data_IF_315628180565
#
_entry.id   IF_315628180565
#
_cell.length_a   1.000
_cell.length_b   1.000
_cell.length_c   1.000
_cell.angle_alpha   90.00
_cell.angle_beta   90.00
_cell.angle_gamma   90.00
#
_symmetry.space_group_name_H-M   'P 1'
#
loop_
_entity.id
_entity.type
_entity.pdbx_description
1 polymer ?
#
# COMPACT_ATOMS: atom_id res chain seq x y z
N UNK A 1 -0.55 18.33 -34.53
CA UNK A 1 -0.56 16.83 -34.48
C UNK A 1 -1.77 15.85 -35.20
N UNK A 2 -1.39 15.49 -36.13
CA UNK A 2 -2.50 14.20 -36.85
C UNK A 2 -2.93 13.64 -36.32
N UNK A 3 -4.47 13.05 -36.53
CA UNK A 3 -5.08 12.32 -36.08
C UNK A 3 -4.46 11.06 -36.06
N UNK A 4 -3.74 10.30 -37.05
CA UNK A 4 -3.00 9.42 -36.74
C UNK A 4 -2.31 9.19 -35.89
N UNK A 5 -1.45 10.16 -35.90
CA UNK A 5 -0.03 10.21 -34.76
C UNK A 5 -0.93 10.01 -33.53
N UNK A 6 -2.27 11.01 -33.07
CA UNK A 6 -2.22 11.21 -31.87
C UNK A 6 -2.75 9.37 -31.43
N UNK A 7 -3.27 8.47 -32.35
CA UNK A 7 -3.98 6.88 -31.82
C UNK A 7 -2.58 6.37 -32.10
N UNK A 8 -1.66 6.60 -32.62
CA UNK A 8 -0.32 5.89 -32.70
C UNK A 8 0.09 5.97 -31.06
N UNK A 9 0.39 7.42 -30.45
CA UNK A 9 0.65 7.58 -28.88
C UNK A 9 -0.35 6.86 -28.14
N UNK A 10 -2.00 6.63 -28.65
CA UNK A 10 -2.89 5.82 -27.37
C UNK A 10 -2.61 4.12 -27.75
N UNK A 11 -2.08 3.66 -28.70
CA UNK A 11 -1.93 2.54 -29.01
C UNK A 11 -0.19 2.13 -28.77
N UNK A 12 0.54 2.84 -28.61
CA UNK A 12 1.72 2.58 -27.96
C UNK A 12 2.10 3.33 -26.45
N UNK A 13 1.55 3.93 -25.97
CA UNK A 13 2.09 4.93 -24.89
C UNK A 13 0.99 4.78 -23.85
N UNK A 14 0.89 3.37 -22.65
CA UNK A 14 0.01 3.34 -21.78
C UNK A 14 -0.19 4.56 -20.92
N UNK A 15 0.99 5.12 -20.74
CA UNK A 15 0.31 6.51 -19.61
C UNK A 15 -1.22 7.45 -20.35
N UNK A 16 -0.03 7.66 -21.74
CA UNK A 16 -1.97 8.45 -22.47
C UNK A 16 -2.66 8.24 -23.11
N UNK A 17 -3.14 6.37 -22.69
CA UNK A 17 -4.17 6.23 -23.13
C UNK A 17 -5.26 5.96 -21.55
N UNK A 18 -4.18 5.82 -20.54
CA UNK A 18 -5.14 6.24 -19.15
C UNK A 18 -5.34 7.17 -19.51
N UNK A 19 -5.09 8.28 -19.03
CA UNK A 19 -5.87 9.85 -19.90
C UNK A 19 -6.83 9.80 -20.47
N UNK A 20 -6.66 9.08 -22.09
CA UNK A 20 -7.79 9.12 -22.82
C UNK A 20 -8.77 7.86 -22.85
N UNK A 21 -8.71 6.82 -21.56
CA UNK A 21 -9.72 5.79 -21.06
C UNK A 21 -10.82 6.56 -19.77
N UNK A 22 -9.58 7.69 -19.33
CA UNK A 22 -10.49 8.46 -18.10
C UNK A 22 -11.56 9.33 -18.73
N UNK A 23 -11.11 10.05 -19.21
CA UNK A 23 -12.01 11.35 -19.90
C UNK A 23 -13.45 10.40 -20.86
N UNK A 24 -13.04 9.78 -21.51
CA UNK A 24 -13.77 9.12 -22.54
C UNK A 24 -14.82 8.07 -21.35
N UNK A 25 -15.12 7.67 -19.85
CA UNK A 25 -15.63 7.27 -19.17
C UNK A 25 -15.86 8.56 -17.97
N UNK A 26 -15.61 9.40 -17.78
CA UNK A 26 -15.97 10.41 -16.86
C UNK A 26 -15.72 12.02 -17.46
N UNK A 27 -16.03 12.48 -18.50
CA UNK A 27 -16.44 13.54 -19.18
C UNK A 27 -16.47 14.92 -18.69
N UNK A 28 -17.42 14.56 -17.56
CA UNK A 28 -17.04 15.68 -16.11
C UNK A 28 -16.64 16.03 -15.22
N UNK A 29 -15.23 15.01 -15.35
CA UNK A 29 -14.23 15.39 -14.38
C UNK A 29 -13.29 15.32 -15.04
N UNK A 30 -12.31 16.26 -13.93
CA UNK A 30 -11.02 16.69 -14.64
C UNK A 30 -10.34 15.55 -14.31
N UNK A 31 -9.33 14.52 -14.89
CA UNK A 31 -7.88 14.52 -15.29
C UNK A 31 -6.84 15.13 -14.29
N UNK A 32 -6.95 14.95 -13.14
CA UNK A 32 -5.61 15.21 -12.20
C UNK A 32 -4.35 14.30 -12.68
N UNK A 33 -3.69 14.69 -13.78
CA UNK A 33 -2.69 13.65 -13.79
C UNK A 33 -1.02 13.85 -12.69
N UNK A 34 -0.55 12.84 -12.58
CA UNK A 34 0.66 12.72 -11.36
C UNK A 34 1.40 11.80 -11.94
N UNK A 35 3.03 12.15 -11.60
CA UNK A 35 3.84 10.90 -11.72
C UNK A 35 3.88 10.01 -11.39
N UNK A 36 3.17 9.43 -10.45
CA UNK A 36 2.98 8.61 -10.22
C UNK A 36 1.91 7.29 -10.96
N UNK A 37 0.96 7.83 -11.76
CA UNK A 37 0.21 7.30 -12.51
C UNK A 37 1.09 6.91 -13.84
N UNK A 38 1.98 7.82 -14.36
CA UNK A 38 3.54 7.26 -15.36
C UNK A 38 4.15 6.19 -14.95
N UNK A 39 4.34 6.16 -13.31
CA UNK A 39 5.39 4.93 -12.90
C UNK A 39 4.40 4.22 -12.63
N UNK A 40 3.28 4.07 -12.69
CA UNK A 40 2.17 2.65 -12.64
C UNK A 40 2.38 2.55 -14.50
N UNK A 41 1.74 3.00 -14.80
CA UNK A 41 1.82 2.70 -16.33
C UNK A 41 3.40 2.22 -17.01
N UNK A 42 4.26 2.43 -16.75
CA UNK A 42 5.15 2.54 -16.78
C UNK A 42 5.22 0.69 -16.30
N UNK A 43 5.18 0.44 -15.50
CA UNK A 43 5.74 -1.26 -14.69
C UNK A 43 4.07 -2.27 -15.15
N UNK A 44 2.81 -1.56 -15.27
CA UNK A 44 1.82 -2.04 -15.91
C UNK A 44 2.19 -2.57 -17.47
N UNK A 45 3.24 -1.75 -18.07
CA UNK A 45 3.44 -1.89 -19.36
C UNK A 45 4.61 -3.02 -19.49
N UNK A 46 5.54 -2.94 -18.85
CA UNK A 46 6.32 -4.19 -18.72
C UNK A 46 5.76 -5.57 -18.37
N UNK A 47 4.95 -5.14 -17.46
CA UNK A 47 4.28 -6.70 -17.11
C UNK A 47 3.45 -7.31 -18.36
N UNK A 48 2.88 -6.66 -19.21
CA UNK A 48 1.94 -6.84 -20.33
C UNK A 48 3.02 -7.45 -21.38
N UNK A 49 4.11 -7.27 -21.32
CA UNK A 49 5.19 -7.27 -22.30
C UNK A 49 5.73 -8.86 -21.71
N UNK A 50 5.25 -9.19 -20.41
CA UNK A 50 6.15 -10.21 -19.99
C UNK A 50 7.41 -9.86 -19.13
N UNK A 51 8.17 -8.97 -19.27
CA UNK A 51 9.16 -8.40 -18.92
C UNK A 51 8.95 -8.30 -17.38
N UNK A 52 8.48 -8.09 -16.31
CA UNK A 52 8.17 -8.01 -15.40
C UNK A 52 6.83 -9.13 -15.13
N UNK A 53 7.17 -10.21 -14.35
CA UNK A 53 6.12 -11.33 -14.09
C UNK A 53 5.34 -11.33 -13.24
N UNK A 54 5.68 -10.56 -11.92
CA UNK A 54 4.96 -10.53 -10.63
C UNK A 54 5.60 -8.79 -10.09
N UNK A 55 4.22 -8.68 -10.57
CA UNK A 55 4.35 -7.09 -9.77
C UNK A 55 3.40 -6.81 -8.65
N UNK A 56 3.76 -6.52 -7.58
CA UNK A 56 2.94 -5.62 -6.57
C UNK A 56 2.71 -4.58 -6.59
N UNK A 57 1.78 -3.22 -6.54
CA UNK A 57 1.33 -2.21 -6.38
C UNK A 57 0.67 -1.84 -5.54
N UNK A 58 1.42 -1.00 -4.33
CA UNK A 58 0.38 -0.64 -3.33
C UNK A 58 1.24 0.78 -3.12
N UNK A 59 -0.80 1.46 -2.67
CA UNK A 59 -1.05 3.03 -2.86
C UNK A 59 -2.09 3.38 -2.22
N UNK A 60 -2.37 4.49 -1.45
CA UNK A 60 -3.57 4.74 -0.80
C UNK A 60 -4.69 4.84 -1.63
N UNK A 61 -6.18 4.78 -0.95
CA UNK A 61 -7.46 4.79 -1.64
C UNK A 61 -6.86 6.17 -2.45
N UNK A 62 -8.41 5.91 -3.37
CA UNK A 62 -8.64 7.38 -4.50
C UNK A 62 -7.05 7.90 -5.06
N UNK A 63 -6.38 7.26 -5.55
CA UNK A 63 -5.08 7.25 -6.94
C UNK A 63 -4.58 6.74 -7.93
N UNK A 64 -6.32 6.24 -8.11
CA UNK A 64 -6.49 5.76 -9.95
C UNK A 64 -6.32 4.23 -10.08
N UNK A 65 -5.57 3.35 -8.92
CA UNK A 65 -5.41 2.41 -9.31
C UNK A 65 -6.14 1.16 -10.00
N UNK A 66 -6.99 1.55 -9.83
CA UNK A 66 -8.19 0.42 -10.21
C UNK A 66 -8.52 0.88 -11.62
N UNK A 67 -8.23 2.42 -12.15
CA UNK A 67 -8.64 2.80 -13.01
C UNK A 67 -7.54 2.72 -14.17
N UNK A 68 -6.26 2.56 -13.80
CA UNK A 68 -4.88 1.98 -14.32
C UNK A 68 -5.12 0.62 -14.94
N UNK A 69 -5.14 -0.36 -13.66
CA UNK A 69 -5.40 -1.50 -13.89
C UNK A 69 -6.43 -2.51 -14.35
N UNK A 70 -7.31 -2.00 -14.14
CA UNK A 70 -8.81 -2.92 -13.99
C UNK A 70 -9.55 -2.22 -14.86
N UNK A 71 -9.73 -1.30 -15.57
CA UNK A 71 -10.26 -0.65 -16.41
C UNK A 71 -9.28 -0.27 -17.85
N UNK A 72 -8.40 0.60 -17.60
CA UNK A 72 -7.37 0.74 -18.66
C UNK A 72 -6.60 -0.14 -19.59
N UNK A 73 -6.27 -1.04 -18.18
CA UNK A 73 -4.93 -1.79 -19.11
C UNK A 73 -5.80 -3.01 -19.88
N UNK A 74 -6.69 -3.51 -19.18
CA UNK A 74 -7.38 -4.51 -20.05
C UNK A 74 -8.01 -4.05 -21.44
N UNK A 75 -8.90 -3.03 -21.14
CA UNK A 75 -8.85 -2.17 -22.25
C UNK A 75 -7.97 -2.13 -23.42
N UNK A 76 -6.84 -1.71 -23.09
CA UNK A 76 -5.49 -1.47 -24.09
C UNK A 76 -5.14 -2.52 -24.66
N UNK A 77 -4.91 -3.94 -23.40
CA UNK A 77 -3.92 -5.07 -24.16
C UNK A 77 -5.72 -5.67 -24.96
N UNK A 78 -6.44 -5.71 -24.78
CA UNK A 78 -7.45 -6.89 -26.02
C UNK A 78 -7.76 -5.77 -27.19
N UNK A 79 -7.38 -4.32 -26.63
CA UNK A 79 -7.57 -3.62 -28.22
C UNK A 79 -6.49 -3.90 -29.13
N UNK A 80 -4.96 -4.07 -28.28
CA UNK A 80 -3.86 -4.72 -29.30
C UNK A 80 -3.50 -5.38 -30.09
N UNK A 81 -4.00 -6.83 -28.95
CA UNK A 81 -4.45 -8.31 -29.11
C UNK A 81 -5.33 -8.91 -28.72
N UNK A 82 -6.75 -9.18 -29.64
CA UNK A 82 -7.75 -9.54 -28.83
C UNK A 82 -7.65 -11.04 -28.67
N UNK A 83 -6.39 -11.60 -28.72
CA UNK A 83 -6.07 -13.14 -28.21
C UNK A 83 -5.84 -13.33 -27.07
N UNK A 84 -5.39 -12.38 -26.46
CA UNK A 84 -5.17 -12.01 -24.71
C UNK A 84 -6.07 -13.03 -24.11
N UNK A 85 -6.13 -13.40 -22.82
CA UNK A 85 -6.65 -14.02 -22.01
C UNK A 85 -6.52 -13.47 -20.48
N UNK A 86 -7.22 -12.53 -19.83
CA UNK A 86 -7.01 -12.04 -19.00
C UNK A 86 -8.16 -12.47 -17.71
N UNK A 87 -7.85 -12.80 -16.32
CA UNK A 87 -8.34 -12.99 -15.36
C UNK A 87 -8.15 -11.93 -14.37
N UNK A 88 -9.40 -11.57 -14.18
CA UNK A 88 -9.29 -10.13 -13.00
C UNK A 88 -9.88 -10.68 -11.79
N UNK A 89 -9.32 -10.89 -10.50
CA UNK A 89 -9.86 -11.24 -9.35
C UNK A 89 -9.76 -10.01 -8.72
N UNK A 90 -10.76 -10.24 -7.93
CA UNK A 90 -11.09 -9.09 -7.19
C UNK A 90 -11.29 -9.31 -5.51
N UNK A 91 -12.05 -8.97 -4.37
CA UNK A 91 -12.40 -8.92 -3.15
C UNK A 91 -13.57 -9.03 -2.95
N UNK A 92 -14.11 -7.86 -3.30
CA UNK A 92 -15.48 -7.51 -2.84
C UNK A 92 -16.73 -7.48 -4.05
N UNK A 93 -17.53 -8.64 -4.38
CA UNK A 93 -18.70 -8.50 -5.79
C UNK A 93 -18.60 -7.44 -6.02
N UNK A 94 -19.42 -6.56 -5.23
CA UNK A 94 -20.33 -4.62 -5.70
C UNK A 94 -19.22 -4.06 -6.76
N UNK A 95 -17.85 -3.53 -5.80
CA UNK A 95 -17.22 -2.82 -6.68
C UNK A 95 -16.92 -3.23 -7.68
N UNK A 96 -16.72 -4.95 -7.84
CA UNK A 96 -16.10 -5.54 -9.19
C UNK A 96 -16.99 -5.57 -10.27
N UNK A 97 -18.13 -5.35 -10.04
CA UNK A 97 -19.07 -5.59 -11.18
C UNK A 97 -19.19 -3.85 -11.59
N UNK A 98 -18.59 -3.08 -10.88
CA UNK A 98 -18.68 -1.65 -11.80
C UNK A 98 -17.47 -1.77 -12.58
N UNK A 99 -16.22 -1.70 -12.03
CA UNK A 99 -15.12 -1.81 -12.68
C UNK A 99 -15.50 -2.90 -14.32
N UNK A 100 -16.05 -4.05 -14.17
CA UNK A 100 -16.70 -4.78 -15.48
C UNK A 100 -17.14 -4.08 -16.17
N UNK A 101 -18.49 -3.25 -15.75
CA UNK A 101 -18.92 -2.63 -16.30
C UNK A 101 -18.19 -1.38 -17.16
N UNK A 102 -17.69 -0.12 -16.38
CA UNK A 102 -16.75 0.49 -16.89
C UNK A 102 -15.54 0.53 -17.84
N UNK A 103 -14.87 -1.26 -17.43
CA UNK A 103 -14.40 -1.70 -18.88
C UNK A 103 -15.00 -1.75 -20.65
N UNK A 104 -16.17 -2.30 -20.19
CA UNK A 104 -17.32 -3.15 -21.28
C UNK A 104 -17.57 -1.40 -21.77
N UNK A 105 -17.92 0.10 -20.89
CA UNK A 105 -18.55 0.73 -21.09
C UNK A 105 -17.63 1.71 -22.38
N UNK A 106 -16.26 1.11 -21.50
CA UNK A 106 -14.88 2.09 -22.55
C UNK A 106 -14.70 1.74 -24.30
N UNK A 107 -14.79 0.29 -23.93
CA UNK A 107 -14.34 -0.67 -25.30
C UNK A 107 -15.67 0.05 -26.13
N UNK A 108 -17.24 0.28 -25.95
CA UNK A 108 -18.20 0.54 -26.79
C UNK A 108 -18.32 1.72 -27.42
N UNK A 109 -17.15 3.07 -26.99
CA UNK A 109 -17.35 3.86 -26.61
C UNK A 109 -16.69 4.35 -28.33
N UNK A 110 -17.14 5.20 -29.36
CA UNK A 110 -17.03 5.59 -30.82
C UNK A 110 -15.63 5.73 -30.71
N UNK A 111 -15.11 6.15 -29.80
CA UNK A 111 -13.51 6.71 -30.10
C UNK A 111 -12.63 5.63 -29.79
N UNK A 112 -12.96 4.73 -28.69
CA UNK A 112 -12.28 3.17 -28.26
C UNK A 112 -12.36 2.61 -29.58
N UNK A 113 -13.43 2.28 -30.70
CA UNK A 113 -13.39 1.47 -31.51
C UNK A 113 -13.24 1.97 -32.91
N UNK A 114 -12.72 3.29 -32.93
CA UNK A 114 -11.74 4.02 -33.64
C UNK A 114 -10.47 3.73 -33.87
N UNK A 115 -9.97 3.74 -32.54
CA UNK A 115 -8.92 3.46 -31.97
C UNK A 115 -8.26 1.97 -32.06
N UNK A 116 -9.17 1.13 -31.94
CA UNK A 116 -8.59 -0.77 -32.14
C UNK A 116 -10.00 -0.79 -33.23
N UNK A 117 -9.81 -0.94 -34.38
CA UNK A 117 -10.92 -1.33 -35.32
C UNK A 117 -11.37 -2.47 -35.66
N UNK A 118 -10.19 -3.34 -35.06
CA UNK A 118 -10.77 -4.43 -35.48
C UNK A 118 -11.11 -5.44 -34.21
N UNK A 119 -10.77 -4.70 -33.36
CA UNK A 119 -11.26 -5.89 -31.81
C UNK A 119 -13.10 -5.23 -31.65
N UNK A 120 -13.55 -6.39 -31.30
CA UNK A 120 -15.20 -6.74 -31.38
C UNK A 120 -14.57 -7.53 -29.78
N UNK A 121 -16.38 -7.14 -29.68
CA UNK A 121 -16.44 -8.42 -28.39
C UNK A 121 -17.73 -8.67 -27.86
N UNK A 122 -18.23 -9.78 -26.62
CA UNK A 122 -19.31 -10.08 -26.39
C UNK A 122 -19.27 -10.13 -25.35
N UNK A 123 -20.32 -9.35 -24.57
CA UNK A 123 -19.94 -9.54 -23.01
C UNK A 123 -20.87 -11.42 -22.52
N UNK A 124 -20.82 -12.13 -21.69
CA UNK A 124 -21.39 -12.92 -20.91
C UNK A 124 -21.09 -12.46 -19.64
N UNK A 125 -22.23 -13.49 -18.43
CA UNK A 125 -21.98 -13.05 -17.11
C UNK A 125 -20.81 -13.09 -16.83
N UNK A 126 -20.01 -12.24 -16.08
CA UNK A 126 -18.44 -12.29 -15.62
C UNK A 126 -17.57 -12.85 -16.70
N UNK A 127 -17.78 -12.28 -17.92
CA UNK A 127 -16.68 -12.40 -19.08
C UNK A 127 -17.28 -11.45 -19.91
N UNK A 128 -16.17 -10.80 -20.56
CA UNK A 128 -16.07 -10.11 -21.71
C UNK A 128 -15.11 -11.19 -23.23
N UNK A 129 -15.68 -12.02 -24.24
CA UNK A 129 -14.74 -12.47 -25.32
C UNK A 129 -15.11 -11.62 -26.49
N UNK A 130 -13.69 -11.61 -27.02
CA UNK A 130 -13.64 -11.12 -27.99
C UNK A 130 -13.33 -11.68 -29.34
N UNK A 131 -13.38 -10.93 -30.20
CA UNK A 131 -13.56 -11.90 -31.62
C UNK A 131 -12.73 -12.96 -32.16
N UNK A 132 -11.58 -12.49 -31.53
CA UNK A 132 -10.26 -13.66 -31.52
C UNK A 132 -10.52 -14.63 -30.49
N UNK A 133 -11.33 -14.90 -29.62
CA UNK A 133 -11.57 -15.75 -28.52
C UNK A 133 -10.52 -15.72 -27.52
N UNK A 134 -9.90 -14.29 -27.56
CA UNK A 134 -9.75 -13.43 -26.03
C UNK A 134 -10.51 -13.02 -25.09
N UNK A 135 -9.82 -12.33 -24.00
CA UNK A 135 -10.97 -11.67 -23.67
C UNK A 135 -10.64 -11.49 -21.83
N UNK A 136 -11.89 -10.83 -21.18
CA UNK A 136 -11.44 -10.66 -19.92
C UNK A 136 -12.63 -11.68 -19.04
N UNK A 137 -11.88 -12.08 -17.85
CA UNK A 137 -13.03 -13.37 -17.00
C UNK A 137 -13.12 -12.58 -15.42
N UNK A 138 -14.15 -12.49 -14.73
CA UNK A 138 -14.35 -11.47 -13.73
C UNK A 138 -14.85 -12.49 -12.43
N UNK A 139 -13.95 -12.74 -11.84
CA UNK A 139 -14.41 -13.23 -10.89
C UNK A 139 -13.72 -13.30 -9.51
N UNK A 140 -14.52 -13.36 -8.28
CA UNK A 140 -14.01 -13.62 -6.82
C UNK A 140 -12.77 -14.40 -6.73
N UNK A 141 -11.82 -13.69 -6.57
CA UNK A 141 -10.36 -14.27 -5.48
C UNK A 141 -10.94 -15.49 -4.95
N UNK A 142 -11.97 -15.45 -4.03
CA UNK A 142 -12.36 -16.78 -2.89
C UNK A 142 -13.18 -17.82 -3.88
N UNK A 143 -13.34 -17.51 -5.15
CA UNK A 143 -14.61 -18.06 -5.72
C UNK A 143 -13.86 -19.03 -6.29
N UNK A 144 -14.58 -19.75 -7.02
CA UNK A 144 -14.08 -21.25 -7.80
C UNK A 144 -12.82 -21.45 -8.89
N UNK A 145 -11.50 -20.70 -8.95
CA UNK A 145 -11.00 -20.86 -9.93
C UNK A 145 -10.44 -21.76 -11.32
N UNK A 146 -11.11 -23.51 -10.40
CA UNK A 146 -10.64 -24.35 -11.29
C UNK A 146 -11.06 -24.44 -12.82
N UNK A 147 -9.79 -24.68 -13.47
CA UNK A 147 -10.64 -24.21 -14.96
C UNK A 147 -10.29 -23.36 -15.87
N UNK A 148 -9.61 -22.63 -15.05
CA UNK A 148 -9.55 -20.95 -16.06
C UNK A 148 -7.94 -21.00 -16.41
N UNK A 149 -7.86 -20.32 -17.79
CA UNK A 149 -6.50 -20.08 -17.89
C UNK A 149 -6.02 -18.31 -18.30
N UNK A 150 -5.37 -17.88 -18.28
CA UNK A 150 -5.18 -16.37 -18.70
C UNK A 150 -3.56 -16.26 -18.61
N UNK A 151 -3.41 -15.45 -19.60
CA UNK A 151 -1.89 -14.87 -20.39
C UNK A 151 -1.03 -13.69 -18.85
N UNK A 152 -2.45 -12.97 -18.21
CA UNK A 152 -2.19 -11.99 -17.54
C UNK A 152 -3.53 -12.18 -16.62
N UNK A 153 -2.76 -12.45 -15.08
CA UNK A 153 -3.65 -12.28 -13.73
C UNK A 153 -3.97 -10.58 -13.05
N UNK A 154 -4.91 -10.40 -12.89
CA UNK A 154 -5.00 -8.76 -12.11
C UNK A 154 -5.63 -9.09 -10.86
N UNK A 155 -5.18 -8.61 -9.87
CA UNK A 155 -5.92 -8.70 -8.68
C UNK A 155 -6.24 -7.37 -8.02
N UNK A 156 -6.87 -7.21 -7.91
CA UNK A 156 -7.27 -5.97 -7.68
C UNK A 156 -8.20 -5.39 -6.16
N UNK A 157 -7.68 -5.26 -4.82
CA UNK A 157 -8.29 -4.56 -3.94
C UNK A 157 -8.68 -6.42 -3.56
N UNK A 158 -7.80 -7.21 -3.01
CA UNK A 158 -8.60 -8.81 -2.62
C UNK A 158 -9.14 -8.88 -1.30
N UNK A 159 -9.11 -8.18 -1.03
CA UNK A 159 -9.54 -8.19 0.81
C UNK A 159 -10.27 -6.70 1.18
N UNK A 160 -11.42 -7.22 2.21
CA UNK A 160 -11.94 -5.80 3.03
C UNK A 160 -11.20 -5.58 4.14
N UNK A 161 -11.32 -4.52 4.36
CA UNK A 161 -11.18 -3.95 5.99
C UNK A 161 -11.50 -4.84 6.95
N UNK A 162 -12.62 -5.14 6.79
CA UNK A 162 -13.31 -6.37 7.75
C UNK A 162 -12.49 -7.51 7.74
N UNK A 163 -12.47 -7.91 6.37
CA UNK A 163 -11.43 -9.38 6.18
C UNK A 163 -9.85 -9.00 7.03
N UNK A 164 -9.39 -7.72 6.53
CA UNK A 164 -8.10 -7.79 7.20
C UNK A 164 -7.94 -7.71 8.91
N UNK A 165 -8.87 -7.46 9.75
CA UNK A 165 -8.79 -7.69 11.04
C UNK A 165 -9.33 -9.32 11.26
N UNK A 166 -9.78 -10.10 10.84
CA UNK A 166 -9.58 -11.29 11.29
C UNK A 166 -8.62 -12.23 10.25
N UNK A 167 -7.98 -12.66 11.22
CA UNK A 167 -6.67 -13.68 11.47
C UNK A 167 -6.80 -14.73 10.20
N UNK A 168 -8.65 -15.69 10.57
CA UNK A 168 -8.28 -16.59 9.44
C UNK A 168 -8.90 -16.18 8.02
N UNK A 169 -9.70 -15.08 7.44
CA UNK A 169 -9.81 -14.22 6.52
C UNK A 169 -8.36 -13.94 6.29
N UNK A 170 -7.30 -13.59 6.40
CA UNK A 170 -5.99 -13.13 6.11
C UNK A 170 -5.11 -14.65 5.31
N UNK A 171 -5.30 -15.79 6.53
CA UNK A 171 -4.75 -16.95 6.13
C UNK A 171 -5.55 -17.69 5.11
N UNK A 172 -7.19 -17.41 5.10
CA UNK A 172 -7.56 -18.30 4.18
C UNK A 172 -7.57 -17.55 2.61
N UNK A 173 -7.10 -16.37 2.40
CA UNK A 173 -6.88 -15.53 0.57
C UNK A 173 -5.36 -15.53 0.57
N UNK A 174 -4.68 -15.86 2.12
CA UNK A 174 -2.59 -16.55 1.60
C UNK A 174 -3.21 -17.81 0.88
N UNK A 175 -3.56 -18.71 1.27
CA UNK A 175 -3.79 -19.94 0.60
C UNK A 175 -4.29 -19.98 -0.46
N UNK A 176 -5.20 -19.76 -0.62
CA UNK A 176 -6.08 -19.30 -1.79
C UNK A 176 -5.11 -18.68 -3.46
N UNK A 177 -4.29 -18.05 -3.14
CA UNK A 177 -3.67 -17.91 -3.69
C UNK A 177 -2.44 -18.50 -3.88
N UNK A 178 -1.79 -19.13 -3.02
CA UNK A 178 -0.86 -19.85 -3.17
C UNK A 178 -0.82 -20.93 -3.52
N UNK A 179 -2.00 -21.63 -3.55
CA UNK A 179 -2.42 -22.87 -3.92
C UNK A 179 -3.42 -22.94 -5.51
N UNK A 180 -3.90 -22.02 -6.00
CA UNK A 180 -5.08 -21.83 -6.55
C UNK A 180 -4.50 -20.99 -8.23
N UNK A 181 -4.36 -19.69 -7.64
CA UNK A 181 -4.03 -18.25 -8.58
C UNK A 181 -2.93 -18.34 -9.27
N UNK A 182 -1.78 -18.80 -8.91
CA UNK A 182 -0.52 -18.92 -9.90
C UNK A 182 -0.29 -20.13 -10.81
N UNK A 183 -1.22 -20.98 -10.69
CA UNK A 183 -1.68 -22.10 -11.39
C UNK A 183 -2.80 -21.92 -12.92
N UNK A 184 -3.22 -21.01 -12.89
CA UNK A 184 -4.28 -20.29 -13.49
C UNK A 184 -3.37 -19.29 -14.68
N UNK A 185 -1.99 -19.32 -14.32
CA UNK A 185 -1.23 -18.60 -15.94
C UNK A 185 -0.96 -19.57 -17.05
N UNK A 186 -1.46 -19.90 -18.26
CA UNK A 186 -1.54 -20.95 -19.41
C UNK A 186 0.19 -20.69 -19.35
N UNK A 187 1.12 -20.06 -19.54
CA UNK A 187 2.35 -20.51 -19.57
C UNK A 187 3.07 -19.30 -18.48
N UNK A 188 3.84 -20.18 -17.26
CA UNK A 188 4.27 -19.38 -16.25
C UNK A 188 5.67 -18.59 -17.16
N UNK A 189 6.21 -18.87 -17.75
CA UNK A 189 7.83 -18.39 -18.40
C UNK A 189 7.20 -16.86 -19.15
N UNK A 190 6.03 -16.80 -19.86
CA UNK A 190 5.59 -15.44 -20.57
C UNK A 190 4.20 -14.98 -19.49
N UNK A 191 3.74 -15.48 -18.77
CA UNK A 191 2.43 -14.40 -18.14
C UNK A 191 2.88 -13.94 -16.84
N UNK A 192 2.20 -12.98 -16.35
CA UNK A 192 2.24 -12.13 -15.68
C UNK A 192 1.23 -12.10 -14.66
N UNK A 193 1.56 -11.59 -13.36
CA UNK A 193 0.69 -11.71 -12.19
C UNK A 193 0.42 -10.32 -11.80
N UNK A 194 -0.12 -9.41 -11.65
CA UNK A 194 -0.13 -8.15 -11.00
C UNK A 194 -1.01 -8.03 -10.00
N UNK A 195 -0.77 -7.64 -8.72
CA UNK A 195 -1.82 -7.12 -7.52
C UNK A 195 -1.68 -5.75 -7.25
N UNK A 196 -2.55 -5.61 -7.23
CA UNK A 196 -3.22 -3.91 -6.71
C UNK A 196 -4.01 -4.05 -5.91
N UNK A 197 -3.47 -3.69 -4.38
CA UNK A 197 -4.04 -3.29 -3.68
C UNK A 197 -3.38 -1.69 -2.81
N UNK A 198 -4.58 -1.21 -1.55
CA UNK A 198 -4.00 -0.64 -0.46
C UNK A 198 -3.82 -1.63 0.63
N UNK A 199 -2.52 -1.44 0.95
CA UNK A 199 -2.30 -2.33 1.72
C UNK A 199 -3.64 -2.33 3.30
N UNK A 200 -3.67 -3.05 4.06
CA UNK A 200 -5.01 -3.13 5.26
C UNK A 200 -3.80 -3.46 6.61
N UNK A 201 -3.19 -4.79 6.24
CA UNK A 201 -2.46 -5.25 7.20
C UNK A 201 -0.93 -5.54 7.02
N UNK A 202 -0.28 -6.08 8.10
CA UNK A 202 1.19 -6.36 7.95
C UNK A 202 0.99 -7.87 7.31
N UNK A 203 -0.19 -8.78 7.54
CA UNK A 203 -0.06 -9.73 7.17
C UNK A 203 -1.19 -10.08 6.14
N UNK A 204 -1.57 -8.65 5.24
CA UNK A 204 -2.28 -9.19 4.51
C UNK A 204 -1.69 -9.50 3.32
N UNK A 205 -2.38 -10.01 1.96
CA UNK A 205 -1.85 -10.61 0.55
C UNK A 205 -0.39 -10.20 0.33
N UNK A 206 -0.08 -9.18 0.30
CA UNK A 206 0.70 -7.84 -0.49
C UNK A 206 1.78 -8.35 0.89
N UNK A 207 1.74 -8.42 1.80
CA UNK A 207 2.73 -8.66 3.18
C UNK A 207 3.26 -10.06 2.86
N UNK A 208 1.98 -10.93 2.60
CA UNK A 208 2.49 -12.57 2.71
C UNK A 208 3.74 -13.06 1.58
N UNK A 209 2.89 -12.42 0.11
CA UNK A 209 3.75 -12.47 -1.17
C UNK A 209 5.12 -11.82 -0.98
N UNK A 210 5.52 -10.39 -0.45
CA UNK A 210 6.99 -9.88 0.01
C UNK A 210 7.55 -10.97 0.83
N UNK A 211 6.94 -11.38 1.85
CA UNK A 211 8.01 -12.08 2.96
C UNK A 211 8.47 -13.51 2.47
N UNK A 212 7.58 -13.58 1.60
CA UNK A 212 8.09 -15.33 0.63
C UNK A 212 9.25 -15.12 -0.36
N UNK A 213 9.79 -13.85 -0.72
CA UNK A 213 10.95 -13.51 -1.02
C UNK A 213 11.15 -14.21 -2.71
N UNK A 214 9.84 -14.35 -3.61
CA UNK A 214 9.37 -14.71 -4.85
C UNK A 214 10.37 -14.02 -5.84
N UNK A 215 10.76 -12.98 -5.84
CA UNK A 215 11.29 -11.82 -6.95
C UNK A 215 10.14 -11.17 -7.11
N UNK A 216 9.24 -10.55 -6.15
CA UNK A 216 7.97 -9.62 -6.87
C UNK A 216 8.59 -8.35 -7.01
N UNK A 217 8.35 -7.38 -7.66
CA UNK A 217 8.83 -6.39 -8.08
C UNK A 217 7.64 -5.51 -7.55
N UNK A 218 8.05 -4.62 -6.62
CA UNK A 218 6.99 -3.65 -5.62
C UNK A 218 7.41 -2.51 -5.89
N UNK A 219 6.71 -2.18 -6.41
CA UNK A 219 5.85 -0.33 -6.66
C UNK A 219 5.35 0.32 -5.24
N UNK A 220 6.10 0.30 -4.27
CA UNK A 220 5.24 1.26 -3.01
C UNK A 220 4.96 2.74 -2.84
N UNK A 221 4.14 2.84 -2.88
CA UNK A 221 3.76 4.39 -2.94
C UNK A 221 3.28 5.14 -1.87
N UNK A 222 3.77 5.03 -0.66
CA UNK A 222 3.00 5.88 0.12
C UNK A 222 2.52 7.49 0.53
N UNK A 223 1.56 7.88 1.22
CA UNK A 223 1.12 9.03 1.16
C UNK A 223 1.68 10.06 1.33
N UNK A 224 3.01 10.04 2.08
CA UNK A 224 4.21 11.05 2.93
C UNK A 224 5.26 9.96 2.44
N UNK A 225 6.54 10.38 2.04
CA UNK A 225 7.79 10.02 1.70
C UNK A 225 8.47 9.81 2.97
N UNK A 226 8.48 8.58 3.42
CA UNK A 226 9.73 8.54 4.65
C UNK A 226 11.57 8.93 4.17
N UNK A 227 11.46 8.57 2.79
CA UNK A 227 12.86 9.58 2.38
C UNK A 227 12.58 9.67 0.69
N UNK A 228 14.22 10.49 0.35
CA UNK A 228 14.19 10.62 -1.06
C UNK A 228 13.95 9.39 -1.69
N UNK A 229 13.29 9.43 -3.05
CA UNK A 229 13.01 8.44 -3.79
C UNK A 229 12.72 8.89 -4.99
N UNK A 230 13.60 7.61 -6.16
CA UNK A 230 13.74 8.26 -7.23
C UNK A 230 12.68 7.05 -8.48
N UNK A 231 11.57 7.45 -8.94
CA UNK A 231 11.12 7.14 -9.77
C UNK A 231 11.47 6.79 -11.13
N UNK A 232 11.23 5.42 -11.76
CA UNK A 232 11.33 5.60 -13.36
C UNK A 232 10.01 5.67 -13.89
N UNK A 233 9.74 7.07 -14.85
CA UNK A 233 8.86 7.32 -15.59
C UNK A 233 8.97 6.35 -16.75
N UNK A 234 7.92 6.72 -17.91
CA UNK A 234 7.96 5.79 -19.62
C UNK A 234 9.14 6.27 -19.70
N UNK A 235 9.30 5.79 -21.35
CA UNK A 235 10.58 7.10 -22.26
C UNK A 235 11.78 7.25 -21.10
N UNK A 236 12.36 6.09 -20.25
CA UNK A 236 13.46 6.08 -19.45
C UNK A 236 13.56 7.93 -18.87
N UNK A 237 12.38 8.51 -18.72
CA UNK A 237 12.39 10.04 -17.94
C UNK A 237 12.37 9.68 -16.20
N UNK A 238 12.68 10.16 -15.62
CA UNK A 238 12.52 9.89 -13.97
C UNK A 238 12.04 11.28 -13.13
N UNK A 239 11.40 10.58 -11.94
CA UNK A 239 11.32 11.26 -11.07
C UNK A 239 11.79 11.44 -9.63
N UNK A 240 11.88 12.85 -9.03
CA UNK A 240 12.46 12.66 -7.56
C UNK A 240 11.63 13.20 -6.49
N UNK A 241 10.82 12.65 -5.97
CA UNK A 241 10.35 12.97 -4.42
C UNK A 241 11.44 12.69 -3.47
N UNK A 242 11.28 13.52 -3.03
CA UNK A 242 11.59 14.50 -1.41
C UNK A 242 10.83 13.56 -0.49
N UNK A 243 11.64 13.35 0.71
CA UNK A 243 11.23 12.91 2.20
C UNK A 243 10.12 13.94 2.48
N UNK A 244 8.85 14.01 3.68
CA UNK A 244 7.86 14.47 3.81
C UNK A 244 7.02 15.08 2.73
N UNK A 245 6.93 14.98 1.24
CA UNK A 245 6.68 14.91 0.28
C UNK A 245 5.18 14.45 -0.19
N UNK A 246 3.63 14.88 -0.13
CA UNK A 246 2.51 14.34 -0.51
C UNK A 246 2.32 13.59 -2.04
N UNK A 247 1.59 12.03 -1.84
CA UNK A 247 1.68 11.55 -3.51
C UNK A 247 1.18 12.28 -4.37
N UNK A 248 -0.06 12.77 -4.04
CA UNK A 248 -0.34 13.24 -5.01
C UNK A 248 -1.39 14.81 -4.47
N UNK A 249 -0.72 15.74 -3.92
CA UNK A 249 -1.00 17.15 -2.82
C UNK A 249 -2.27 17.51 -3.56
N UNK A 250 -2.70 17.89 -4.86
CA UNK A 250 -3.98 18.32 -5.37
C UNK A 250 -5.24 17.27 -5.08
N UNK A 251 -5.04 15.86 -5.04
CA UNK A 251 -5.94 15.13 -4.55
C UNK A 251 -6.25 14.87 -2.86
N UNK A 252 -5.48 15.38 -2.34
CA UNK A 252 -5.29 14.74 -0.82
C UNK A 252 -4.29 15.82 -0.43
N UNK A 253 -4.78 16.73 0.73
CA UNK A 253 -3.30 17.78 1.32
C UNK A 253 -2.69 17.14 1.93
N UNK A 254 -1.68 17.56 2.80
CA UNK A 254 -1.17 17.05 4.11
C UNK A 254 -2.06 17.39 5.54
N UNK A 255 -2.61 18.50 5.16
CA UNK A 255 -3.64 18.45 6.35
C UNK A 255 -4.81 17.77 6.18
N UNK A 256 -5.53 17.27 5.22
CA UNK A 256 -6.31 16.48 5.10
C UNK A 256 -5.93 14.69 5.26
N UNK A 257 -4.42 14.33 5.41
CA UNK A 257 -3.67 13.30 5.88
C UNK A 257 -3.85 13.23 7.09
N UNK A 258 -3.40 14.28 7.53
CA UNK A 258 -3.71 14.70 8.80
C UNK A 258 -4.68 14.41 9.43
N UNK A 259 -5.50 15.04 9.41
CA UNK A 259 -7.11 14.59 9.88
C UNK A 259 -7.49 13.14 9.12
N UNK A 260 -7.02 12.56 8.95
CA UNK A 260 -7.55 10.72 7.93
C UNK A 260 -6.78 10.26 9.21
N UNK A 261 -5.13 10.28 9.60
CA UNK A 261 -4.60 9.93 10.44
C UNK A 261 -5.59 9.93 11.92
N UNK A 262 -5.78 11.15 12.18
CA UNK A 262 -6.66 10.89 13.74
C UNK A 262 -7.64 10.42 13.26
N UNK A 263 -8.59 10.20 12.43
CA UNK A 263 -9.90 9.50 11.88
C UNK A 263 -9.95 7.96 12.11
N UNK A 264 -8.83 7.48 11.68
CA UNK A 264 -8.48 6.10 11.15
C UNK A 264 -7.74 5.46 12.76
N UNK A 265 -7.05 6.11 13.01
CA UNK A 265 -5.64 5.75 13.83
C UNK A 265 -4.68 5.23 13.27
N UNK A 266 -3.33 5.76 14.20
CA UNK A 266 -2.25 4.79 13.35
C UNK A 266 -1.96 3.83 13.08
N UNK A 267 -2.37 2.58 13.57
CA UNK A 267 -2.09 1.54 12.86
C UNK A 267 -2.40 1.13 11.59
N UNK A 268 -4.24 1.64 11.23
CA UNK A 268 -4.39 1.58 10.24
C UNK A 268 -4.01 2.67 9.16
N UNK A 269 -3.57 3.84 9.54
CA UNK A 269 -3.14 4.71 8.43
C UNK A 269 -1.54 4.40 8.35
N UNK A 270 -0.95 3.41 8.94
CA UNK A 270 0.30 3.24 8.52
C UNK A 270 0.79 2.01 7.65
N UNK A 271 -1.07 0.83 7.63
CA UNK A 271 -1.00 0.25 6.60
C UNK A 271 -1.57 0.90 5.09
N UNK A 272 -3.05 1.88 5.68
CA UNK A 272 -4.12 2.02 4.44
C UNK A 272 -3.00 3.09 4.07
N UNK A 273 -2.16 4.02 4.23
CA UNK A 273 -1.71 5.51 3.55
C UNK A 273 -0.25 5.45 3.43
N UNK A 274 0.13 4.64 4.54
CA UNK A 274 2.14 4.90 4.55
C UNK A 274 2.46 3.61 3.69
N UNK A 275 1.52 2.64 2.97
CA UNK A 275 1.62 1.29 2.95
C UNK A 275 2.60 0.39 3.22
N UNK A 276 2.70 0.15 4.97
CA UNK A 276 3.97 -0.41 5.35
C UNK A 276 4.84 0.28 5.47
N UNK A 277 5.31 1.18 4.98
CA UNK A 277 6.74 2.07 4.56
C UNK A 277 6.90 3.01 6.53
N UNK A 278 5.94 2.99 7.30
CA UNK A 278 5.80 3.55 8.23
C UNK A 278 5.64 1.60 9.10
N UNK A 279 6.45 1.36 10.24
CA UNK A 279 5.81 0.10 10.97
C UNK A 279 5.63 0.50 12.03
N UNK A 280 4.43 0.30 12.63
CA UNK A 280 3.71 0.52 13.72
C UNK A 280 5.19 0.24 14.97
N UNK A 281 5.07 0.91 16.60
CA UNK A 281 5.46 0.51 17.37
C UNK A 281 4.36 -0.66 18.08
N UNK A 282 3.28 -0.16 18.57
CA UNK A 282 2.35 -0.78 19.14
C UNK A 282 1.69 -2.31 18.11
N UNK A 283 1.38 -2.44 17.07
CA UNK A 283 0.80 -3.34 16.82
C UNK A 283 -0.76 -2.92 16.80
N UNK A 284 -1.73 -3.86 16.61
CA UNK A 284 -2.71 -3.74 15.95
C UNK A 284 -3.90 -2.72 16.77
N UNK A 285 -3.07 -2.79 18.70
CA UNK A 285 -4.16 -1.84 19.48
C UNK A 285 -3.83 -0.66 19.70
N UNK A 286 -2.51 -0.03 18.67
CA UNK A 286 -2.11 1.08 17.57
C UNK A 286 -1.73 2.38 19.17
N UNK A 287 -1.98 1.62 20.54
CA UNK A 287 -1.66 2.01 21.96
C UNK A 287 -0.66 1.57 22.67
N UNK A 288 0.57 1.70 23.53
CA UNK A 288 1.27 1.17 24.31
C UNK A 288 1.90 2.05 25.54
N UNK A 289 1.87 1.45 26.59
CA UNK A 289 3.35 1.70 27.49
C UNK A 289 4.52 2.35 26.79
N UNK A 290 5.35 3.16 27.24
CA UNK A 290 6.88 3.75 26.73
C UNK A 290 6.95 3.76 28.00
N UNK A 291 8.66 3.13 28.40
CA UNK A 291 9.15 3.59 29.14
C UNK A 291 9.90 4.48 28.89
N UNK A 292 10.52 5.88 29.56
CA UNK A 292 11.11 6.70 29.55
C UNK A 292 12.32 6.88 30.91
N UNK A 293 13.38 6.87 30.82
CA UNK A 293 14.65 6.78 31.95
C UNK A 293 15.28 7.95 31.83
N UNK A 294 15.09 8.59 32.78
CA UNK A 294 16.06 9.56 33.14
C UNK A 294 17.69 9.77 32.55
N UNK A 295 17.72 10.78 31.78
CA UNK A 295 18.94 11.33 30.89
C UNK A 295 20.45 11.60 32.09
N UNK A 296 21.60 11.04 32.11
CA UNK A 296 23.07 11.74 32.77
C UNK A 296 23.11 12.85 31.94
N UNK A 297 23.61 13.96 32.11
CA UNK A 297 24.53 15.45 32.06
C UNK A 297 25.76 15.02 31.73
N UNK A 298 25.88 15.12 30.73
CA UNK A 298 27.27 15.71 29.98
C UNK A 298 27.30 16.78 29.13
N UNK A 299 26.13 17.61 28.48
CA UNK A 299 25.99 18.89 28.31
C UNK A 299 24.40 19.02 28.36
N UNK A 300 24.53 20.24 29.49
CA UNK A 300 23.47 21.39 30.18
C UNK A 300 22.39 20.43 30.65
N UNK A 301 22.38 19.94 31.91
CA UNK A 301 20.78 20.65 32.90
C UNK A 301 20.52 21.62 32.79
N UNK A 302 19.31 22.12 32.01
CA UNK A 302 18.88 23.18 32.77
C UNK A 302 17.52 22.78 33.26
N UNK A 303 18.36 22.79 34.51
CA UNK A 303 17.23 22.69 35.60
C UNK A 303 15.73 22.91 35.48
N UNK A 304 15.48 24.06 34.69
CA UNK A 304 14.73 25.08 34.10
C UNK A 304 13.43 24.16 33.02
N UNK A 305 14.14 23.53 32.42
CA UNK A 305 13.53 22.34 31.25
C UNK A 305 12.94 21.29 31.86
N UNK A 306 13.82 20.85 32.86
CA UNK A 306 13.62 18.96 33.80
C UNK A 306 12.12 18.77 33.81
N UNK A 307 11.47 18.45 32.93
CA UNK A 307 10.56 18.31 32.63
C UNK A 307 10.57 16.39 33.69
N UNK A 308 9.91 16.18 34.69
CA UNK A 308 9.99 15.38 35.36
C UNK A 308 9.17 14.07 34.55
N UNK A 309 9.83 13.68 33.20
CA UNK A 309 9.68 12.59 32.21
C UNK A 309 10.29 11.00 32.51
N UNK A 310 10.18 10.98 33.83
CA UNK A 310 11.04 9.96 34.56
C UNK A 310 9.08 8.68 35.05
N UNK A 311 9.39 7.97 33.65
CA UNK A 311 7.89 6.98 34.18
C UNK A 311 7.38 6.25 32.83
N UNK A 312 6.05 5.62 33.25
CA UNK A 312 5.43 4.77 32.55
C UNK A 312 4.59 5.85 31.52
N UNK A 313 4.70 6.57 29.93
CA UNK A 313 3.85 7.00 29.64
C UNK A 313 3.06 6.22 28.92
N UNK A 314 1.79 6.49 28.32
CA UNK A 314 0.41 6.05 27.68
C UNK A 314 0.69 6.60 26.45
N UNK A 315 1.28 5.68 25.48
CA UNK A 315 1.32 6.88 23.93
C UNK A 315 0.54 5.93 22.37
N UNK A 316 0.61 6.20 22.17
CA UNK A 316 -0.31 5.98 20.61
C UNK A 316 -0.12 6.54 18.97
N UNK A 317 -0.02 5.28 17.90
CA UNK A 317 0.84 5.81 17.30
C UNK A 317 0.94 7.43 16.49
N UNK A 318 -0.35 8.12 17.04
CA UNK A 318 -0.64 9.12 16.59
C UNK A 318 0.48 10.49 17.33
N UNK A 319 0.84 10.04 18.04
CA UNK A 319 1.94 11.03 18.72
C UNK A 319 3.31 11.02 18.30
N UNK A 320 3.52 10.20 17.46
CA UNK A 320 4.40 9.69 16.79
C UNK A 320 4.69 9.91 15.59
N UNK A 321 3.56 9.77 14.54
CA UNK A 321 3.61 9.96 13.40
C UNK A 321 3.22 11.47 12.91
N UNK A 322 2.35 12.16 13.81
CA UNK A 322 2.70 13.53 13.91
C UNK A 322 3.59 14.19 13.46
N UNK A 323 4.63 14.11 14.51
CA UNK A 323 6.05 14.90 14.37
C UNK A 323 7.21 14.06 13.61
N UNK A 324 6.89 13.16 13.33
CA UNK A 324 8.16 12.37 12.16
C UNK A 324 7.66 12.12 10.76
N UNK A 325 6.29 12.21 10.41
CA UNK A 325 5.68 12.20 9.30
C UNK A 325 4.87 13.41 8.25
N UNK A 326 4.68 14.13 9.52
CA UNK A 326 3.57 15.44 9.61
C UNK A 326 4.40 16.94 9.96
N UNK A 327 5.77 16.77 10.43
CA UNK A 327 6.55 17.66 11.11
C UNK A 327 4.86 18.15 12.13
N UNK A 328 4.37 18.03 12.74
CA UNK A 328 3.12 18.68 13.49
C UNK A 328 3.96 18.21 14.97
N UNK A 329 4.32 19.45 15.82
CA UNK A 329 4.52 19.12 17.36
C UNK A 329 5.82 18.61 17.72
N UNK A 330 5.82 17.86 18.41
CA UNK A 330 7.14 17.46 18.94
C UNK A 330 6.98 15.79 19.59
N UNK A 331 8.04 15.48 18.87
CA UNK A 331 8.61 13.77 18.95
C UNK A 331 8.61 13.87 20.45
N UNK A 332 7.30 12.69 21.13
CA UNK A 332 7.02 11.84 22.76
C UNK A 332 8.33 11.24 22.95
N UNK A 333 9.25 11.08 22.16
CA UNK A 333 11.03 10.58 23.03
C UNK A 333 11.72 11.65 22.53
N UNK A 334 12.71 12.30 23.08
CA UNK A 334 13.54 13.00 23.23
C UNK A 334 14.75 12.49 22.29
N UNK A 335 15.37 13.55 21.93
CA UNK A 335 16.19 12.96 20.83
C UNK A 335 17.68 11.88 22.04
N UNK A 336 17.30 12.33 23.10
CA UNK A 336 18.62 11.77 23.92
C UNK A 336 17.82 10.70 25.01
N UNK A 337 16.82 9.99 24.86
CA UNK A 337 16.15 9.24 25.65
C UNK A 337 16.56 7.98 25.33
N UNK A 338 16.23 7.14 26.09
CA UNK A 338 17.12 5.62 26.11
C UNK A 338 15.83 4.37 26.34
N UNK A 339 16.02 3.93 25.31
CA UNK A 339 15.13 2.47 25.67
C UNK A 339 15.55 1.40 26.94
N UNK A 340 16.57 1.85 27.53
CA UNK A 340 16.90 0.76 28.18
C UNK A 340 18.05 1.55 29.39
N UNK A 341 18.53 1.49 30.15
CA UNK A 341 19.35 1.65 31.27
C UNK A 341 20.92 0.79 30.73
N UNK A 342 21.98 1.16 31.09
CA UNK A 342 23.05 0.79 30.92
C UNK A 342 23.37 -0.44 32.27
N UNK A 343 24.34 -1.65 31.82
CA UNK A 343 24.61 -2.36 33.07
C UNK A 343 25.51 -1.72 33.75
N UNK A 344 25.81 -0.78 33.85
CA UNK A 344 26.78 -0.01 35.19
C UNK A 344 25.54 0.60 35.92
N UNK A 345 24.40 1.41 35.23
CA UNK A 345 23.15 1.91 35.87
C UNK A 345 22.58 0.83 36.78
N UNK A 346 21.69 -0.41 35.74
CA UNK A 346 21.53 -1.17 36.45
C UNK A 346 21.93 -2.09 37.82
N UNK A 347 23.39 -2.53 37.60
CA UNK A 347 24.17 -2.62 39.13
C UNK A 347 24.07 -1.62 39.93
N UNK A 348 24.06 -0.27 39.30
CA UNK A 348 24.33 0.78 40.86
C UNK A 348 22.83 0.59 41.34
N UNK A 349 21.78 0.89 40.74
CA UNK A 349 20.52 0.86 41.32
C UNK A 349 19.90 -0.64 41.89
N UNK A 350 20.77 -1.99 41.73
CA UNK A 350 20.73 -2.63 42.59
C UNK A 350 21.38 -2.95 43.98
N UNK A 351 22.65 -2.34 44.09
CA UNK A 351 23.25 -1.69 45.25
C UNK A 351 22.55 -0.88 46.06
N UNK A 352 21.84 0.46 45.47
CA UNK A 352 21.27 1.06 46.45
C UNK A 352 20.00 -0.06 46.80
N UNK A 353 19.02 -0.42 46.25
CA UNK A 353 17.96 -1.24 46.33
C UNK A 353 18.02 -1.77 47.74
N UNK A 354 19.14 -2.82 47.62
CA UNK A 354 19.98 -3.53 48.83
C UNK A 354 20.39 -2.73 49.65
N UNK A 355 20.91 -1.73 49.65
CA UNK A 355 21.28 -0.79 50.92
C UNK A 355 20.13 0.29 51.44
N UNK A 356 18.94 0.42 50.95
CA UNK A 356 17.70 0.47 51.54
C UNK A 356 16.94 -0.84 52.09
N UNK A 357 17.26 -1.76 51.78
CA UNK A 357 16.87 -3.25 51.93
C UNK A 357 17.36 -3.04 53.75
N UNK A 358 18.64 -3.34 53.50
CA UNK A 358 19.71 -3.51 54.60
C UNK A 358 19.23 -2.41 55.60
N UNK A 359 18.83 -1.17 55.40
CA UNK A 359 18.88 0.29 56.37
C UNK A 359 17.57 -0.37 56.98
N UNK A 360 16.21 -0.93 55.75
CA UNK A 360 15.23 -1.27 57.08
C UNK A 360 15.71 -2.23 57.77
N UNK A 361 15.80 -2.95 57.46
CA UNK A 361 16.09 -4.63 58.34
C UNK A 361 16.87 -4.30 59.69
N UNK A 362 17.83 -3.09 59.86
CA UNK A 362 18.22 -2.19 60.77
C UNK A 362 17.69 -1.76 61.35
N UNK A 363 16.70 -0.78 61.28
CA UNK A 363 15.41 0.15 61.81
C UNK A 363 14.48 -0.93 62.28
N UNK A 364 13.88 -2.34 61.37
CA UNK A 364 13.22 -2.76 62.38
C UNK A 364 14.07 -3.72 63.37
N UNK A 365 15.31 -4.16 63.25
CA UNK A 365 15.62 -4.79 64.08
C UNK A 365 16.50 -4.16 65.60
N UNK A 366 16.30 -2.93 65.52
CA UNK A 366 16.67 -1.87 66.31
C UNK A 366 15.46 -1.33 67.13
N UNK A 367 14.27 -1.66 66.58
CA UNK A 367 12.92 -1.52 67.01
C UNK A 367 12.35 0.11 66.68
N UNK A 368 13.24 0.62 65.50
CA UNK A 368 12.98 1.96 65.26
C UNK A 368 11.52 1.78 64.52
N UNK A 369 11.47 0.70 63.70
CA UNK A 369 9.95 0.61 62.78
C UNK A 369 9.39 -0.57 63.29
N UNK A 370 7.85 -0.19 63.84
CA UNK A 370 6.89 -1.28 64.15
C UNK A 370 6.16 -1.52 62.98
N UNK A 371 5.94 -2.79 63.14
CA UNK A 371 4.82 -3.17 61.92
C UNK A 371 3.88 -3.25 62.08
#
# INVERSE_FOLDING_TARGET
MKIEDYQNILRHDFSSFICFAFNALYPYKTYKHNWHIDTMAHYLSLASEGKCKRLIITMPPRMLKSHCASIALPAWLLGRDPRKRILYLHGAKALGLELEDDCAQLMRTPRYRALFDRTSFKEEKGRLVTNCGGGRQFMPIMGRLTGLGADMIIIDDPMSTADANDKGARKRLNRQFDENVLQRLDDKERGSVVLLMQRLHENDLAGHLLAKNEGWVHINLPAIAMQDETWTLPHGYSYTRQVGEVLHPERESKEQLAETLISIGGYAFAYQYMQGAYKPRFGECGEGGVWLDPMREGEFYDMEKNTNLNGLFRLSELHFMLPRIFGIGEDPIPPNARDCMTEEEMNYNLARQREVMLEHQRKVASGELEY
#
